data_IF_968066579896
#
_entry.id   IF_968066579896
#
_cell.length_a   1.000
_cell.length_b   1.000
_cell.length_c   1.000
_cell.angle_alpha   90.00
_cell.angle_beta   90.00
_cell.angle_gamma   90.00
#
_symmetry.space_group_name_H-M   'P 1'
#
loop_
_entity.id
_entity.type
_entity.pdbx_description
1 polymer ?
#
# COMPACT_ATOMS: atom_id res chain seq x y z
N UNK A 1 -12.17 -3.26 -15.68
CA UNK A 1 -11.61 -3.78 -14.26
C UNK A 1 -10.26 -3.86 -14.66
N UNK A 2 -9.39 -4.53 -15.40
CA UNK A 2 -7.89 -4.03 -15.68
C UNK A 2 -7.74 -3.01 -16.05
N UNK A 3 -8.20 -2.09 -17.01
CA UNK A 3 -7.61 -0.33 -17.34
C UNK A 3 -8.62 0.35 -16.43
N UNK A 4 -9.89 -0.38 -15.63
CA UNK A 4 -10.00 0.68 -14.54
C UNK A 4 -9.14 0.80 -13.53
N UNK A 5 -8.38 -0.81 -12.96
CA UNK A 5 -7.36 -0.79 -12.46
C UNK A 5 -6.20 0.06 -12.13
N UNK A 6 -5.69 0.06 -14.15
CA UNK A 6 -4.58 0.63 -14.95
C UNK A 6 -4.98 2.65 -14.26
N UNK A 7 -5.77 2.86 -14.75
CA UNK A 7 -6.24 4.35 -14.60
C UNK A 7 -6.47 4.76 -12.57
N UNK A 8 -7.15 3.70 -11.88
CA UNK A 8 -6.58 3.83 -10.43
C UNK A 8 -4.75 4.03 -9.72
N UNK A 9 -4.09 3.35 -10.79
CA UNK A 9 -2.33 3.49 -10.67
C UNK A 9 -2.44 5.20 -10.88
N UNK A 10 -2.32 5.00 -11.94
CA UNK A 10 -2.34 6.51 -12.74
C UNK A 10 -2.86 7.78 -11.69
N UNK A 11 -3.99 7.40 -11.44
CA UNK A 11 -4.24 8.83 -10.69
C UNK A 11 -3.56 8.54 -9.16
N UNK A 12 -3.28 7.72 -9.08
CA UNK A 12 -2.58 7.36 -7.59
C UNK A 12 -1.45 7.92 -7.13
N UNK A 13 -0.45 8.52 -8.10
CA UNK A 13 0.69 9.04 -8.81
C UNK A 13 0.61 10.56 -9.01
N UNK A 14 -0.89 10.93 -9.34
CA UNK A 14 -1.10 12.28 -9.15
C UNK A 14 -1.41 13.46 -8.29
N UNK A 15 -1.99 12.07 -6.65
CA UNK A 15 -2.02 12.81 -5.66
C UNK A 15 -0.69 13.59 -5.30
N UNK A 16 -0.97 14.38 -4.21
CA UNK A 16 -0.19 15.11 -3.31
C UNK A 16 0.53 14.39 -2.21
N UNK A 17 -0.34 13.49 -1.36
CA UNK A 17 0.17 12.51 -0.70
C UNK A 17 0.27 11.27 -1.18
N UNK A 18 1.65 10.52 -0.27
CA UNK A 18 2.00 9.40 -0.52
C UNK A 18 0.65 8.43 -0.95
N UNK A 19 1.24 7.03 -2.07
CA UNK A 19 0.78 5.92 -2.02
C UNK A 19 1.65 5.18 -1.73
N UNK A 20 0.95 3.87 -1.83
CA UNK A 20 1.88 2.40 -1.86
C UNK A 20 1.01 1.73 -2.35
N UNK A 21 1.80 0.94 -3.39
CA UNK A 21 1.47 -0.35 -4.17
C UNK A 21 2.33 -1.47 -3.62
N UNK A 22 1.89 -2.45 -3.18
CA UNK A 22 2.49 -3.56 -3.34
C UNK A 22 2.04 -5.16 -3.90
N UNK A 23 3.07 -5.87 -4.39
CA UNK A 23 2.79 -6.63 -5.62
C UNK A 23 2.91 -7.96 -5.15
N UNK A 24 2.12 -9.58 -5.22
CA UNK A 24 2.74 -10.58 -4.92
C UNK A 24 2.44 -11.17 -5.98
N UNK A 25 2.75 -12.88 -5.74
CA UNK A 25 1.95 -13.47 -6.67
C UNK A 25 0.59 -13.75 -6.98
N UNK A 26 -0.11 -13.29 -6.52
CA UNK A 26 -1.65 -14.18 -6.63
C UNK A 26 -2.32 -12.59 -6.25
N UNK A 27 -1.98 -11.03 -6.01
CA UNK A 27 -2.67 -10.32 -5.96
C UNK A 27 -1.71 -9.17 -6.34
N UNK A 28 -1.98 -7.46 -5.81
CA UNK A 28 -1.83 -6.36 -6.06
C UNK A 28 -2.68 -5.46 -5.25
N UNK A 29 -2.03 -5.54 -4.34
CA UNK A 29 -2.78 -4.46 -2.89
C UNK A 29 -2.25 -2.73 -3.27
N UNK A 30 -3.06 -1.45 -2.77
CA UNK A 30 -2.69 -0.43 -2.90
C UNK A 30 -3.37 0.47 -2.08
N UNK A 31 -3.00 1.11 -1.44
CA UNK A 31 -3.87 2.66 -0.78
C UNK A 31 -3.28 3.65 -1.34
N UNK A 32 -4.20 4.53 -1.44
CA UNK A 32 -4.33 5.94 -2.27
C UNK A 32 -5.10 6.85 -1.47
N UNK A 33 -4.98 8.46 -1.11
CA UNK A 33 -5.35 9.12 -0.35
C UNK A 33 -6.63 9.60 -1.54
N UNK A 34 -7.87 9.49 -1.03
CA UNK A 34 -9.23 9.71 -1.24
C UNK A 34 -9.41 11.14 -0.98
N UNK A 35 -8.46 12.34 -0.17
CA UNK A 35 -8.23 13.46 -0.04
C UNK A 35 -7.55 14.02 0.08
N UNK A 36 -6.97 15.10 -0.24
CA UNK A 36 -5.64 16.17 0.00
C UNK A 36 -5.74 16.17 1.50
N UNK A 37 -6.42 16.20 2.21
CA UNK A 37 -6.21 15.89 3.68
C UNK A 37 -5.09 14.52 4.88
N UNK A 38 -5.74 13.56 3.47
CA UNK A 38 -5.03 12.69 4.34
C UNK A 38 -6.09 11.96 5.23
N UNK A 39 -6.78 12.65 5.11
CA UNK A 39 -8.33 12.13 6.15
C UNK A 39 -9.08 10.60 5.63
N UNK A 40 -9.05 10.09 4.43
CA UNK A 40 -9.77 9.11 3.56
C UNK A 40 -8.92 8.66 2.90
N UNK A 41 -9.11 7.51 2.76
CA UNK A 41 -8.08 6.55 2.08
C UNK A 41 -8.74 5.37 1.37
N UNK A 42 -8.54 5.21 -0.08
CA UNK A 42 -8.96 4.05 -0.54
C UNK A 42 -7.96 2.86 -1.02
N UNK A 43 -8.49 1.87 -0.51
CA UNK A 43 -7.96 0.61 -0.70
C UNK A 43 -8.22 0.13 -2.05
N UNK A 44 -7.11 -0.34 -2.44
CA UNK A 44 -7.51 -0.82 -3.75
C UNK A 44 -6.61 -2.48 -3.65
N UNK A 45 -7.04 -3.40 -4.48
CA UNK A 45 -7.03 -4.62 -3.80
C UNK A 45 -7.72 -5.22 -5.68
N UNK A 46 -6.27 -6.04 -6.68
CA UNK A 46 -6.59 -6.51 -7.74
C UNK A 46 -6.57 -8.20 -7.73
N UNK A 47 -7.38 -9.31 -6.99
CA UNK A 47 -6.81 -10.50 -7.29
C UNK A 47 -6.67 -11.15 -8.43
N UNK A 48 -5.48 -11.60 -9.09
CA UNK A 48 -5.33 -12.50 -10.24
C UNK A 48 -6.23 -13.91 -9.91
N UNK A 49 -6.46 -14.20 -11.32
CA UNK A 49 -7.59 -15.35 -12.17
C UNK A 49 -8.88 -15.30 -11.06
N UNK A 50 -9.20 -14.40 -10.59
CA UNK A 50 -10.69 -14.07 -10.03
C UNK A 50 -11.79 -13.31 -11.03
N UNK A 51 -13.24 -14.20 -11.27
CA UNK A 51 -14.10 -13.22 -12.00
C UNK A 51 -14.32 -11.89 -11.93
N UNK A 52 -14.38 -11.25 -10.29
CA UNK A 52 -14.48 -9.79 -10.59
C UNK A 52 -13.19 -9.53 -9.60
N UNK A 53 -11.81 -9.27 -10.29
CA UNK A 53 -10.51 -9.33 -9.73
C UNK A 53 -10.48 -7.94 -8.56
N UNK A 54 -11.22 -6.93 -9.24
CA UNK A 54 -10.90 -5.26 -8.91
C UNK A 54 -11.90 -5.52 -7.40
N UNK A 55 -11.41 -5.01 -6.48
CA UNK A 55 -12.24 -4.30 -5.20
C UNK A 55 -11.49 -3.48 -4.67
N UNK A 56 -12.55 -2.22 -4.41
CA UNK A 56 -11.83 -1.26 -4.09
C UNK A 56 -13.10 -0.67 -2.85
N UNK A 57 -12.41 0.17 -1.63
CA UNK A 57 -12.73 0.63 -0.52
C UNK A 57 -12.58 1.85 -0.04
N UNK A 58 -13.08 2.70 0.12
CA UNK A 58 -13.00 4.12 0.79
C UNK A 58 -13.06 3.79 2.57
N UNK A 59 -12.08 4.39 3.26
CA UNK A 59 -12.29 4.36 4.85
C UNK A 59 -11.62 5.71 5.27
N UNK A 60 -12.17 6.37 6.41
CA UNK A 60 -10.91 6.89 7.50
C UNK A 60 -10.08 6.79 7.73
N UNK A 61 -9.23 7.37 7.60
CA UNK A 61 -7.22 7.48 8.10
C UNK A 61 -6.54 6.26 9.30
N UNK A 62 -7.65 6.33 10.51
CA UNK A 62 -7.38 5.08 11.45
C UNK A 62 -8.28 3.90 11.28
N UNK A 63 -8.69 3.68 10.49
CA UNK A 63 -8.89 2.44 9.76
C UNK A 63 -8.07 2.07 8.57
N UNK A 64 -7.94 2.72 7.91
CA UNK A 64 -7.02 2.91 6.69
C UNK A 64 -5.43 2.65 7.32
N UNK A 65 -4.79 2.97 8.30
CA UNK A 65 -3.85 2.47 8.75
C UNK A 65 -3.96 1.35 9.17
N UNK A 66 -4.81 0.75 10.14
CA UNK A 66 -5.16 -0.66 10.49
C UNK A 66 -5.20 -1.80 9.62
N UNK A 67 -5.76 -1.56 8.38
CA UNK A 67 -5.90 -2.25 7.42
C UNK A 67 -4.59 -2.46 6.46
N UNK A 68 -3.72 -1.34 6.58
CA UNK A 68 -2.39 -1.43 6.08
C UNK A 68 -1.33 -2.03 6.57
N UNK A 69 -1.45 -1.80 7.96
CA UNK A 69 -0.28 -2.90 8.75
C UNK A 69 -0.85 -3.94 9.24
N UNK A 70 -2.37 -4.26 9.01
CA UNK A 70 -2.01 -5.81 8.97
C UNK A 70 -2.01 -6.34 7.40
N UNK A 71 -2.52 -5.97 6.48
CA UNK A 71 -2.02 -6.33 5.23
C UNK A 71 -0.44 -6.30 5.37
N UNK A 72 0.32 -5.32 6.09
CA UNK A 72 1.86 -5.67 5.91
C UNK A 72 2.47 -6.57 6.91
N UNK A 73 1.86 -6.47 7.94
CA UNK A 73 2.18 -8.14 9.34
C UNK A 73 1.57 -9.27 8.65
N UNK A 74 0.65 -9.40 7.95
CA UNK A 74 -0.29 -10.65 7.36
C UNK A 74 -0.22 -11.29 6.09
N UNK A 75 -0.30 -9.91 5.56
CA UNK A 75 -0.51 -10.24 3.88
C UNK A 75 0.55 -10.78 3.09
N UNK A 76 1.63 -9.36 3.56
CA UNK A 76 2.93 -9.43 2.48
C UNK A 76 3.92 -10.05 3.44
N UNK A 77 4.06 -10.85 4.92
CA UNK A 77 4.89 -11.04 5.26
C UNK A 77 4.90 -12.69 5.00
N UNK A 78 3.86 -13.16 4.62
CA UNK A 78 3.51 -14.27 3.93
C UNK A 78 4.06 -14.58 2.76
N UNK A 79 4.13 -13.42 1.77
CA UNK A 79 5.44 -13.91 0.67
C UNK A 79 6.47 -13.37 0.74
N UNK A 80 7.12 -12.64 1.41
CA UNK A 80 8.18 -11.91 1.94
C UNK A 80 8.61 -12.97 2.56
N UNK A 81 9.59 -13.59 2.35
CA UNK A 81 10.04 -14.54 3.68
C UNK A 81 10.85 -13.83 4.39
N UNK A 82 11.62 -13.04 4.36
CA UNK A 82 12.34 -12.06 5.19
C UNK A 82 12.24 -10.80 5.61
N UNK A 83 10.82 -10.33 5.65
CA UNK A 83 10.18 -9.21 5.76
C UNK A 83 10.49 -8.67 7.14
N UNK A 84 10.73 -8.30 7.95
CA UNK A 84 11.37 -7.74 9.20
C UNK A 84 9.78 -7.29 10.27
N UNK A 85 8.71 -7.83 10.36
CA UNK A 85 8.04 -7.79 11.28
C UNK A 85 7.94 -7.02 12.59
N UNK A 86 9.14 -7.18 13.33
CA UNK A 86 9.80 -6.96 14.53
C UNK A 86 9.72 -5.05 14.13
N UNK A 87 10.65 -5.06 12.89
CA UNK A 87 10.80 -3.52 12.56
C UNK A 87 9.48 -2.88 12.11
N UNK A 88 9.10 -3.37 11.46
CA UNK A 88 7.04 -3.07 11.57
C UNK A 88 6.55 -2.31 12.64
N UNK A 89 6.57 -3.06 13.87
CA UNK A 89 6.10 -2.93 14.78
C UNK A 89 6.91 -2.09 15.49
N UNK A 90 7.86 -1.79 15.71
CA UNK A 90 8.82 -0.72 16.66
C UNK A 90 8.67 0.30 15.61
N UNK A 91 8.59 0.65 14.26
CA UNK A 91 8.00 1.57 13.86
C UNK A 91 6.84 2.17 14.06
N UNK A 92 5.60 1.27 14.03
CA UNK A 92 3.98 1.41 14.65
C UNK A 92 3.98 2.18 15.57
N UNK A 93 4.79 1.54 17.02
CA UNK A 93 5.46 2.13 17.94
C UNK A 93 5.82 3.55 18.31
N UNK A 94 6.83 3.99 17.08
CA UNK A 94 6.98 5.03 17.26
C UNK A 94 6.18 6.26 16.83
N UNK A 95 5.34 6.01 16.03
CA UNK A 95 3.93 7.07 15.28
C UNK A 95 2.49 6.45 16.19
N UNK A 96 2.45 5.51 17.43
CA UNK A 96 1.66 5.41 18.01
C UNK A 96 0.66 6.99 18.42
N UNK A 97 1.32 7.80 18.64
CA UNK A 97 0.23 9.07 18.94
C UNK A 97 -0.09 10.21 18.21
N UNK A 98 0.55 9.66 16.83
CA UNK A 98 0.09 10.68 15.54
C UNK A 98 -1.40 10.09 15.26
N UNK A 99 -2.00 11.58 14.89
CA UNK A 99 -3.68 11.28 14.07
C UNK A 99 -3.27 10.06 13.02
N UNK A 100 -4.41 9.40 12.34
CA UNK A 100 -4.43 8.58 11.42
C UNK A 100 -4.17 8.87 10.26
N UNK A 101 -4.39 9.85 10.02
CA UNK A 101 -3.83 10.90 8.71
C UNK A 101 -2.61 10.13 8.11
N UNK A 102 -2.10 11.38 9.72
CA UNK A 102 -0.01 11.37 9.81
C UNK A 102 0.25 9.42 9.87
N UNK A 103 -0.37 8.61 10.31
CA UNK A 103 -0.29 7.48 10.35
C UNK A 103 0.17 7.08 9.21
N UNK A 104 -0.79 6.72 8.45
CA UNK A 104 -0.90 6.40 7.25
C UNK A 104 0.41 6.70 6.39
N UNK A 105 0.62 8.10 6.41
CA UNK A 105 1.54 9.08 5.56
C UNK A 105 2.98 8.83 6.37
N UNK A 106 2.83 8.31 7.43
CA UNK A 106 4.37 7.75 8.15
C UNK A 106 4.55 6.93 7.08
N UNK A 107 3.81 5.51 7.46
CA UNK A 107 3.73 4.37 7.40
C UNK A 107 4.54 4.23 5.71
N UNK A 108 3.48 4.48 5.07
CA UNK A 108 4.34 5.03 3.40
C UNK A 108 5.37 5.19 3.00
N UNK A 109 5.11 6.52 3.77
CA UNK A 109 6.94 7.14 3.44
C UNK A 109 8.25 6.41 4.00
N UNK A 110 8.34 6.10 5.22
CA UNK A 110 8.81 5.05 5.83
C UNK A 110 9.22 3.66 4.70
N UNK A 111 8.45 3.25 4.52
CA UNK A 111 8.24 2.07 3.43
C UNK A 111 9.26 2.37 2.15
N UNK A 112 8.71 3.52 1.55
CA UNK A 112 9.68 3.86 0.23
C UNK A 112 10.73 4.57 0.54
N UNK A 113 10.82 5.19 1.67
CA UNK A 113 12.39 5.49 1.96
C UNK A 113 13.33 4.23 2.48
N UNK A 114 13.19 3.44 3.43
CA UNK A 114 13.58 2.61 4.12
C UNK A 114 13.52 1.26 4.17
N UNK A 115 13.30 0.56 2.39
CA UNK A 115 12.66 -0.22 1.80
C UNK A 115 13.49 -1.49 3.04
N UNK A 116 15.03 -1.67 2.69
CA UNK A 116 15.55 -2.24 2.80
C UNK A 116 16.02 -2.47 4.51
N UNK A 117 15.10 -2.24 5.59
CA UNK A 117 14.68 -2.03 6.57
C UNK A 117 14.00 -3.30 7.39
N UNK A 118 12.78 -3.47 5.78
CA UNK A 118 11.42 -4.50 6.07
C UNK A 118 12.24 -5.67 5.35
N UNK A 119 12.81 -5.52 4.30
CA UNK A 119 13.15 -7.17 3.67
C UNK A 119 13.88 -6.16 2.06
N UNK A 120 15.27 -7.48 1.86
CA UNK A 120 16.06 -6.96 0.71
C UNK A 120 15.44 -7.13 -0.62
N UNK A 121 13.81 -7.64 -0.90
CA UNK A 121 13.53 -7.72 -1.76
C UNK A 121 11.95 -7.26 -1.71
N UNK A 122 11.32 -6.02 -1.15
CA UNK A 122 10.21 -5.67 -0.29
C UNK A 122 9.58 -5.24 -2.12
N UNK A 123 8.27 -5.95 -2.23
CA UNK A 123 7.62 -5.69 -3.74
C UNK A 123 7.29 -4.27 -4.23
N UNK A 124 7.40 -3.66 -3.44
CA UNK A 124 7.06 -2.34 -3.68
C UNK A 124 6.93 -1.30 -4.74
N UNK A 125 5.65 -0.80 -5.22
CA UNK A 125 6.41 0.46 -6.79
C UNK A 125 6.23 1.47 -5.80
N UNK A 126 6.99 2.34 -5.84
CA UNK A 126 7.30 3.64 -5.45
C UNK A 126 7.12 5.08 -6.28
N UNK A 127 7.16 4.74 -7.20
CA UNK A 127 7.28 5.60 -7.90
C UNK A 127 6.18 5.19 -9.81
N UNK A 128 5.61 6.81 -9.98
CA UNK A 128 5.05 6.59 -11.86
C UNK A 128 5.99 5.66 -12.71
N UNK A 129 7.14 6.11 -12.61
CA UNK A 129 8.35 5.44 -13.49
C UNK A 129 8.38 4.11 -13.43
N UNK A 130 8.25 3.58 -12.12
CA UNK A 130 7.96 2.16 -12.25
C UNK A 130 6.76 1.72 -11.94
N UNK A 131 5.51 2.39 -12.34
CA UNK A 131 3.61 2.01 -12.18
C UNK A 131 3.63 0.99 -13.46
N UNK A 132 4.27 0.99 -14.36
CA UNK A 132 4.37 -0.41 -15.59
C UNK A 132 4.00 -1.90 -15.07
N UNK A 133 4.87 -1.88 -14.26
CA UNK A 133 5.29 -3.49 -13.81
C UNK A 133 3.54 -3.96 -13.11
N UNK A 134 2.73 -2.97 -12.62
CA UNK A 134 1.88 -3.26 -11.88
C UNK A 134 0.90 -3.45 -13.53
N UNK A 135 0.90 -2.48 -14.17
CA UNK A 135 0.06 -2.53 -15.57
C UNK A 135 -0.12 -3.72 -16.73
N UNK A 136 1.54 -4.33 -16.23
CA UNK A 136 1.63 -5.49 -17.24
C UNK A 136 1.34 -7.16 -16.61
N UNK A 137 1.05 -6.57 -14.93
CA UNK A 137 0.30 -7.92 -14.39
C UNK A 137 -1.14 -8.17 -14.53
N UNK A 138 -1.86 -7.38 -14.93
CA UNK A 138 -3.03 -7.47 -15.03
C UNK A 138 -4.05 -7.27 -16.62
#
# INVERSE_FOLDING_TARGET
>A
MSEEFKALIDESFEKSLPTIWIYTDDYIYGMMPADEEGNRWTEVSYTFEMDDPLRTKERGADLSYQFLFEELEKGVSFYVKDFNVNNLKDFANSIQNNSGSEKVKALIDELISNPGKYSENLPIVKSKDESNILKEKV
#
